data_IF_107300159099
#
_entry.id   IF_107300159099
#
_cell.length_a   1.000
_cell.length_b   1.000
_cell.length_c   1.000
_cell.angle_alpha   90.00
_cell.angle_beta   90.00
_cell.angle_gamma   90.00
#
_symmetry.space_group_name_H-M   'P 1'
#
loop_
_entity.id
_entity.type
_entity.pdbx_description
1 polymer ?
#
# COMPACT_ATOMS: atom_id res chain seq x y z
N UNK A 1 38.59 -4.24 -8.11
CA UNK A 1 37.66 -3.62 -8.70
C UNK A 1 36.83 -4.39 -9.92
N UNK A 2 36.10 -4.06 -10.29
CA UNK A 2 34.74 -4.26 -10.97
C UNK A 2 34.02 -3.27 -12.22
N UNK A 3 33.92 -3.08 -13.31
CA UNK A 3 33.04 -2.76 -14.18
C UNK A 3 31.76 -3.16 -13.99
N UNK A 4 30.80 -1.90 -14.13
CA UNK A 4 29.30 -2.35 -14.53
C UNK A 4 29.01 -3.15 -15.40
N UNK A 5 28.14 -4.39 -15.97
CA UNK A 5 28.00 -4.51 -17.22
C UNK A 5 27.20 -3.85 -18.26
N UNK A 6 26.62 -3.09 -17.21
CA UNK A 6 25.46 -2.42 -18.31
C UNK A 6 26.13 -0.94 -18.60
N UNK A 7 26.49 -0.16 -17.86
CA UNK A 7 27.46 0.85 -17.97
C UNK A 7 28.83 1.18 -17.96
N UNK A 8 29.71 1.25 -19.32
CA UNK A 8 31.09 1.69 -19.35
C UNK A 8 31.70 2.27 -19.14
N UNK A 9 32.33 2.51 -18.03
CA UNK A 9 32.97 3.54 -17.29
C UNK A 9 32.28 3.68 -15.62
N UNK A 10 31.78 3.17 -15.49
CA UNK A 10 30.96 2.69 -13.85
C UNK A 10 31.94 1.63 -13.20
N UNK A 11 32.58 2.12 -12.70
CA UNK A 11 33.20 1.43 -11.78
C UNK A 11 33.36 0.92 -10.13
N UNK A 12 33.19 0.24 -9.86
CA UNK A 12 33.61 -0.41 -8.06
C UNK A 12 34.74 -0.58 -7.91
N UNK A 13 35.28 -0.17 -6.36
CA UNK A 13 36.62 -0.29 -5.80
C UNK A 13 36.52 -1.20 -4.42
N UNK A 14 36.82 -2.22 -3.88
CA UNK A 14 37.39 -1.92 -2.67
C UNK A 14 38.25 -1.85 -1.90
N UNK A 15 38.20 -1.23 -1.13
CA UNK A 15 39.64 -0.38 0.02
C UNK A 15 40.00 -1.60 1.08
N UNK A 16 41.06 -1.33 2.07
CA UNK A 16 41.05 -1.53 3.31
C UNK A 16 39.96 -0.90 4.36
N UNK A 17 39.30 -0.36 3.61
CA UNK A 17 38.60 0.24 4.63
C UNK A 17 37.06 0.54 4.16
N UNK A 18 36.82 0.06 2.91
CA UNK A 18 35.42 0.25 2.36
C UNK A 18 34.93 0.39 0.58
N UNK A 19 34.55 0.89 0.04
CA UNK A 19 33.60 0.40 -1.13
C UNK A 19 33.95 1.84 -1.79
N UNK A 20 34.31 1.88 -3.16
CA UNK A 20 34.20 3.47 -3.66
C UNK A 20 33.40 3.37 -5.60
N UNK A 21 32.92 3.96 -5.94
CA UNK A 21 32.63 4.23 -7.19
C UNK A 21 33.42 5.31 -8.10
N UNK A 22 33.26 5.02 -9.22
CA UNK A 22 33.67 6.16 -10.16
C UNK A 22 32.51 6.21 -11.23
N UNK A 23 32.56 7.48 -11.92
CA UNK A 23 31.35 7.43 -13.27
C UNK A 23 32.48 7.94 -14.32
N UNK A 24 33.45 8.02 -14.27
CA UNK A 24 34.13 8.26 -15.14
C UNK A 24 35.46 7.39 -15.45
N UNK A 25 35.46 6.43 -15.87
CA UNK A 25 36.22 5.66 -16.11
C UNK A 25 37.69 5.25 -14.97
N UNK A 26 37.99 6.17 -13.83
CA UNK A 26 38.59 5.72 -12.70
C UNK A 26 38.89 6.87 -12.63
N UNK A 27 38.79 8.31 -13.75
CA UNK A 27 39.62 9.36 -13.09
C UNK A 27 38.82 10.11 -11.77
N UNK A 28 37.54 9.99 -11.33
CA UNK A 28 36.85 10.23 -9.85
C UNK A 28 36.93 9.16 -9.05
N UNK A 29 36.81 9.66 -7.86
CA UNK A 29 36.39 7.98 -6.50
C UNK A 29 35.53 8.79 -5.56
N UNK A 30 34.56 8.19 -5.36
CA UNK A 30 32.98 8.62 -4.05
C UNK A 30 33.02 7.60 -3.52
N UNK A 31 32.76 7.66 -2.66
CA UNK A 31 32.97 7.13 -1.60
C UNK A 31 31.43 6.27 -1.26
N UNK A 32 31.34 4.77 -1.91
CA UNK A 32 29.87 4.31 -1.80
C UNK A 32 30.03 3.38 -0.29
N UNK A 33 29.89 4.02 0.85
CA UNK A 33 29.93 3.27 2.06
C UNK A 33 28.66 3.19 2.53
N UNK A 34 27.46 4.18 2.20
CA UNK A 34 26.58 4.15 2.82
C UNK A 34 26.31 3.14 4.16
N UNK A 35 26.20 2.08 4.89
CA UNK A 35 25.77 1.31 5.81
C UNK A 35 26.73 0.29 6.22
N UNK A 36 27.65 -0.16 5.08
CA UNK A 36 28.60 -0.87 5.32
C UNK A 36 30.01 -0.44 6.35
N UNK A 37 30.11 -1.60 7.29
CA UNK A 37 30.88 -1.58 8.04
C UNK A 37 32.40 -0.69 7.65
N UNK A 38 33.50 -0.31 8.03
CA UNK A 38 34.84 0.13 8.07
C UNK A 38 35.73 -1.65 7.90
N UNK A 39 36.05 -2.20 6.89
CA UNK A 39 36.62 -3.23 6.88
C UNK A 39 37.12 -3.74 5.57
N UNK A 40 37.95 -4.39 5.41
CA UNK A 40 38.50 -4.51 4.02
C UNK A 40 37.66 -5.78 3.03
N UNK A 41 37.86 -5.36 2.08
CA UNK A 41 36.94 -5.70 1.09
C UNK A 41 37.86 -6.07 -0.38
N UNK A 42 37.57 -7.73 -0.11
CA UNK A 42 38.36 -8.46 -0.96
C UNK A 42 37.70 -9.03 -2.03
N UNK A 43 36.63 -8.69 -2.42
CA UNK A 43 35.70 -8.71 -3.70
C UNK A 43 34.58 -7.86 -3.81
N UNK A 44 34.38 -8.17 -5.12
CA UNK A 44 32.66 -7.69 -5.59
C UNK A 44 32.47 -8.17 -6.89
N UNK A 45 31.20 -8.65 -6.73
CA UNK A 45 30.69 -9.48 -7.75
C UNK A 45 29.54 -8.31 -8.07
N UNK A 46 28.88 -8.24 -9.37
CA UNK A 46 27.15 -7.44 -10.08
C UNK A 46 26.69 -8.90 -10.40
N UNK A 47 25.38 -9.00 -9.49
CA UNK A 47 24.71 -9.91 -9.91
C UNK A 47 23.34 -9.75 -10.42
N UNK A 48 22.51 -9.43 -12.01
CA UNK A 48 22.00 -8.77 -11.97
C UNK A 48 21.61 -7.07 -11.86
N UNK A 49 21.13 -6.57 -11.14
CA UNK A 49 21.23 -5.16 -10.28
C UNK A 49 22.04 -5.16 -8.73
N UNK A 50 22.34 -5.90 -8.47
CA UNK A 50 22.87 -5.98 -6.88
C UNK A 50 24.20 -5.75 -6.62
N UNK A 51 25.19 -5.05 -6.17
CA UNK A 51 26.38 -5.14 -6.14
C UNK A 51 26.84 -6.06 -4.53
N UNK A 52 27.04 -7.18 -4.70
CA UNK A 52 27.87 -7.88 -3.66
C UNK A 52 29.48 -7.93 -3.24
N UNK A 53 29.66 -7.63 -1.71
CA UNK A 53 30.48 -7.20 -1.35
C UNK A 53 31.34 -8.06 -0.32
N UNK A 54 32.05 -8.88 -0.37
CA UNK A 54 32.58 -10.10 0.03
C UNK A 54 33.49 -9.07 1.60
N UNK A 55 33.34 -8.90 2.32
CA UNK A 55 34.45 -8.45 3.39
C UNK A 55 34.85 -8.97 4.29
N UNK A 56 36.39 -9.21 4.90
CA UNK A 56 37.16 -9.29 5.79
C UNK A 56 36.40 -9.38 7.13
N UNK A 57 36.02 -11.04 7.76
CA UNK A 57 35.60 -11.35 8.84
C UNK A 57 34.46 -10.83 9.44
N UNK A 58 33.48 -9.90 8.34
CA UNK A 58 31.90 -9.53 8.23
C UNK A 58 30.44 -10.37 7.28
N UNK A 59 31.45 -11.42 6.67
CA UNK A 59 30.05 -11.76 5.39
C UNK A 59 30.30 -11.19 4.19
N UNK A 60 28.73 -11.17 3.52
CA UNK A 60 28.49 -10.39 2.16
C UNK A 60 28.04 -9.19 2.83
N UNK A 61 27.74 -8.34 2.08
CA UNK A 61 26.84 -6.93 2.09
C UNK A 61 26.41 -6.96 0.39
N UNK A 62 25.22 -6.52 0.44
CA UNK A 62 24.45 -6.62 -1.08
C UNK A 62 23.80 -5.01 -0.59
N UNK A 63 24.25 -4.31 -1.75
CA UNK A 63 24.01 -3.13 -2.18
C UNK A 63 22.52 -3.40 -2.61
N UNK A 64 21.31 -3.37 -2.81
CA UNK A 64 20.31 -3.63 -3.24
C UNK A 64 20.04 -2.76 -4.34
N UNK A 65 19.78 -3.12 -5.49
CA UNK A 65 19.65 -1.76 -6.86
C UNK A 65 20.43 -1.32 -7.39
N UNK A 66 21.23 -1.21 -8.07
CA UNK A 66 22.31 -0.37 -8.37
C UNK A 66 22.14 0.73 -9.64
N UNK A 67 20.38 0.25 -9.95
CA UNK A 67 20.15 1.20 -11.45
C UNK A 67 20.17 2.67 -10.97
N UNK A 68 19.63 3.14 -9.47
CA UNK A 68 20.34 4.85 -9.69
C UNK A 68 21.58 5.08 -10.06
N UNK A 69 22.71 4.18 -9.47
CA UNK A 69 23.98 4.62 -9.79
C UNK A 69 24.22 4.56 -11.31
N UNK A 70 23.38 3.41 -12.09
CA UNK A 70 23.69 3.72 -13.51
C UNK A 70 23.34 4.79 -14.37
N UNK A 71 22.13 5.32 -13.95
CA UNK A 71 21.72 6.60 -14.89
C UNK A 71 22.02 7.45 -14.20
N UNK A 72 22.95 8.02 -12.98
CA UNK A 72 23.47 9.25 -12.14
C UNK A 72 24.61 9.46 -13.21
N UNK A 73 23.94 10.81 -13.35
CA UNK A 73 25.12 11.93 -14.28
C UNK A 73 24.56 12.87 -14.20
N UNK A 74 25.58 14.23 -14.53
CA UNK A 74 25.86 15.34 -13.86
C UNK A 74 24.57 16.61 -14.14
N UNK A 75 23.92 15.93 -14.89
CA UNK A 75 22.58 16.78 -15.37
C UNK A 75 21.20 16.28 -14.54
N UNK A 76 21.19 15.06 -13.54
CA UNK A 76 19.89 14.78 -12.79
C UNK A 76 20.29 15.68 -11.22
N UNK A 77 21.78 16.00 -11.08
CA UNK A 77 22.04 17.04 -9.78
C UNK A 77 21.40 18.19 -10.21
N UNK A 78 21.18 19.08 -11.87
CA UNK A 78 20.58 19.79 -12.08
C UNK A 78 19.29 19.80 -11.76
N UNK A 79 18.45 19.06 -11.97
CA UNK A 79 17.06 19.03 -12.07
C UNK A 79 16.28 18.70 -10.57
N UNK A 80 15.13 19.60 -10.98
CA UNK A 80 14.23 19.85 -9.71
C UNK A 80 13.85 18.60 -9.41
N UNK A 81 13.41 18.10 -9.89
CA UNK A 81 12.84 16.34 -9.45
C UNK A 81 13.50 15.73 -10.90
N UNK A 82 13.91 14.33 -10.39
CA UNK A 82 14.06 13.25 -11.19
C UNK A 82 13.48 11.80 -10.62
N UNK A 83 12.65 11.16 -11.55
CA UNK A 83 12.21 9.84 -11.29
C UNK A 83 13.47 8.36 -12.14
N UNK A 84 14.42 7.85 -11.14
CA UNK A 84 14.80 6.77 -11.79
C UNK A 84 13.88 5.67 -12.27
N UNK A 85 14.36 5.21 -13.46
CA UNK A 85 14.09 3.78 -14.26
C UNK A 85 14.08 2.55 -13.23
N UNK A 86 13.17 2.32 -12.59
CA UNK A 86 13.03 1.06 -11.78
C UNK A 86 13.65 0.01 -12.11
N UNK A 87 14.51 -1.08 -11.54
CA UNK A 87 14.51 -2.61 -12.32
C UNK A 87 13.07 -3.20 -12.07
N UNK A 88 13.48 -4.26 -12.83
CA UNK A 88 12.17 -5.36 -12.93
C UNK A 88 11.78 -5.71 -11.31
N UNK A 89 10.54 -5.26 -11.12
CA UNK A 89 9.82 -5.68 -10.08
C UNK A 89 9.34 -6.94 -10.01
N UNK A 90 9.61 -7.87 -9.26
CA UNK A 90 8.98 -8.89 -9.41
C UNK A 90 7.55 -9.75 -8.53
N UNK A 91 6.46 -9.97 -8.72
CA UNK A 91 5.29 -9.82 -8.65
C UNK A 91 5.45 -11.10 -7.37
N UNK A 92 6.27 -11.24 -6.22
CA UNK A 92 6.02 -12.34 -5.37
C UNK A 92 5.49 -12.39 -4.10
N UNK A 93 5.01 -13.35 -3.99
CA UNK A 93 4.27 -13.49 -2.56
C UNK A 93 5.06 -14.11 -1.57
N UNK A 94 6.03 -13.01 -0.63
CA UNK A 94 7.10 -13.41 0.18
C UNK A 94 6.47 -13.65 1.57
N UNK A 95 6.93 -14.94 2.35
CA UNK A 95 5.99 -15.57 3.49
C UNK A 95 6.80 -14.64 4.63
N UNK A 96 5.67 -14.74 5.39
CA UNK A 96 5.84 -13.85 7.12
C UNK A 96 7.18 -13.15 7.43
N UNK A 97 6.60 -11.34 7.79
CA UNK A 97 7.94 -11.04 8.73
C UNK A 97 8.00 -10.90 9.71
N UNK A 98 8.23 -11.85 9.79
CA UNK A 98 8.41 -12.68 11.74
C UNK A 98 9.59 -11.69 12.43
N UNK A 99 9.41 -10.64 12.87
CA UNK A 99 10.58 -10.00 13.63
C UNK A 99 11.46 -11.30 14.38
N UNK A 100 12.69 -10.45 13.72
CA UNK A 100 14.18 -12.10 13.41
C UNK A 100 14.34 -11.92 15.26
N UNK A 101 14.92 -13.08 15.29
CA UNK A 101 15.45 -13.33 16.75
C UNK A 101 16.72 -13.09 16.54
N UNK A 102 17.64 -13.52 15.33
CA UNK A 102 18.80 -13.82 15.36
C UNK A 102 19.72 -12.08 14.13
N UNK A 103 20.61 -12.16 13.96
CA UNK A 103 21.06 -11.38 12.89
C UNK A 103 21.38 -11.70 11.69
N UNK A 104 20.60 -11.57 10.92
CA UNK A 104 20.79 -12.43 9.58
C UNK A 104 20.39 -11.00 8.41
N UNK A 105 21.25 -11.32 7.52
CA UNK A 105 20.69 -10.12 6.52
C UNK A 105 19.68 -9.15 5.85
N UNK A 106 19.22 -8.91 5.71
CA UNK A 106 17.76 -8.01 5.47
C UNK A 106 17.49 -8.65 3.89
N UNK A 107 16.22 -9.36 3.71
CA UNK A 107 15.78 -9.20 2.07
C UNK A 107 15.75 -8.19 1.50
N UNK A 108 15.58 -7.67 0.27
CA UNK A 108 15.36 -6.75 -0.22
C UNK A 108 13.65 -6.63 -0.24
N UNK A 109 13.15 -4.57 -0.06
CA UNK A 109 12.12 -4.85 -0.30
C UNK A 109 11.11 -5.68 -0.86
N UNK A 110 9.73 -5.72 -0.11
CA UNK A 110 8.95 -6.22 -1.02
C UNK A 110 8.11 -5.54 -1.72
N UNK A 111 8.60 -5.83 -3.09
CA UNK A 111 7.50 -5.25 -3.97
C UNK A 111 8.81 -4.39 -5.41
N UNK A 112 7.78 -2.91 -5.15
CA UNK A 112 8.78 -2.36 -6.84
C UNK A 112 9.59 -1.01 -5.59
N UNK A 113 11.20 -0.92 -5.92
CA UNK A 113 11.98 -0.35 -5.01
C UNK A 113 11.53 0.80 -6.24
N UNK A 114 10.91 2.07 -6.10
CA UNK A 114 11.09 3.33 -6.66
C UNK A 114 12.08 4.47 -6.20
N UNK A 115 13.62 5.16 -6.97
CA UNK A 115 13.98 5.81 -6.65
C UNK A 115 14.20 7.09 -7.17
N UNK A 116 13.57 8.08 -6.63
CA UNK A 116 13.64 9.52 -6.72
C UNK A 116 14.68 10.19 -6.64
N UNK A 117 15.24 11.63 -7.30
CA UNK A 117 16.04 12.91 -6.61
C UNK A 117 15.41 14.22 -6.83
N UNK A 118 15.48 14.58 -5.39
CA UNK A 118 14.37 16.07 -5.20
C UNK A 118 15.76 16.79 -4.69
N UNK A 119 15.91 18.09 -5.98
CA UNK A 119 16.86 19.08 -5.59
C UNK A 119 17.41 19.38 -4.20
N UNK A 120 15.78 19.83 -3.60
CA UNK A 120 15.86 20.65 -2.34
C UNK A 120 14.58 19.82 -1.85
N UNK A 121 14.11 20.18 -0.74
CA UNK A 121 13.27 20.12 0.34
C UNK A 121 12.04 20.63 -0.12
N UNK A 122 10.78 19.95 -0.57
CA UNK A 122 9.59 20.74 -1.17
C UNK A 122 8.95 21.13 -0.40
N UNK A 123 8.50 22.23 -0.15
CA UNK A 123 7.45 23.30 0.82
C UNK A 123 5.93 22.50 0.53
N UNK A 124 5.34 22.05 -0.39
CA UNK A 124 4.35 21.83 -0.41
C UNK A 124 4.07 20.15 -0.86
N UNK A 125 2.93 19.04 -0.56
CA UNK A 125 3.45 17.77 -0.53
C UNK A 125 3.63 17.40 -2.06
N UNK A 126 4.54 16.25 -2.15
CA UNK A 126 4.82 15.59 -3.34
C UNK A 126 3.63 14.46 -3.40
N UNK A 127 3.43 14.12 -4.87
CA UNK A 127 2.60 13.02 -5.43
C UNK A 127 3.32 11.81 -6.10
N UNK A 128 2.98 10.72 -5.84
CA UNK A 128 3.53 9.59 -6.35
C UNK A 128 2.70 8.73 -7.25
N UNK A 129 1.90 8.54 -8.38
CA UNK A 129 1.11 7.99 -8.81
C UNK A 129 1.70 6.91 -9.43
N UNK A 130 0.92 5.63 -9.56
CA UNK A 130 1.32 4.09 -10.10
C UNK A 130 0.13 4.55 -11.56
N UNK A 131 0.99 3.98 -12.28
CA UNK A 131 0.14 4.01 -13.85
C UNK A 131 -0.73 2.96 -14.39
N UNK A 132 -1.40 2.05 -14.72
CA UNK A 132 -1.58 1.01 -15.71
C UNK A 132 -1.12 1.03 -16.91
N UNK A 133 -0.90 0.49 -18.13
CA UNK A 133 -0.38 0.94 -19.22
C UNK A 133 -1.53 1.51 -20.30
N UNK A 134 -3.07 1.71 -19.77
CA UNK A 134 -3.50 3.01 -20.40
C UNK A 134 -3.61 4.29 -19.55
N UNK A 135 -2.37 4.27 -18.36
CA UNK A 135 -2.36 5.68 -17.77
C UNK A 135 -3.22 6.02 -17.19
N UNK A 136 -4.40 4.77 -16.63
CA UNK A 136 -4.91 5.14 -15.47
C UNK A 136 -4.50 5.17 -13.87
N UNK A 137 -4.60 5.81 -13.11
CA UNK A 137 -4.13 5.34 -11.72
C UNK A 137 -4.57 4.71 -10.99
N UNK A 138 -3.94 3.99 -10.46
CA UNK A 138 -4.13 2.74 -9.89
C UNK A 138 -4.06 2.34 -8.63
N UNK A 139 -2.94 3.55 -7.72
CA UNK A 139 -2.58 3.87 -6.36
C UNK A 139 -2.04 5.02 -6.61
N UNK A 140 -2.03 5.80 -5.42
CA UNK A 140 -1.31 7.10 -5.24
C UNK A 140 -0.97 7.58 -4.10
N UNK A 141 0.23 7.83 -3.54
CA UNK A 141 0.67 8.08 -2.15
C UNK A 141 0.84 9.69 -2.61
N UNK A 142 1.64 10.01 -1.35
CA UNK A 142 1.39 11.43 -0.86
C UNK A 142 2.66 11.56 0.13
N UNK A 143 3.34 12.81 0.10
CA UNK A 143 4.13 12.79 1.58
C UNK A 143 3.57 13.66 2.43
N UNK A 144 2.37 13.73 2.39
CA UNK A 144 1.12 15.04 3.33
C UNK A 144 1.28 14.40 4.52
N UNK A 145 1.54 14.49 5.88
CA UNK A 145 1.49 14.38 6.88
C UNK A 145 -0.06 14.03 7.74
N UNK A 146 -0.68 12.84 7.18
CA UNK A 146 -1.85 12.36 8.18
C UNK A 146 -1.67 12.53 9.42
N UNK A 147 -2.99 13.44 10.44
CA UNK A 147 -2.82 13.55 11.59
C UNK A 147 -3.04 12.36 12.19
N UNK A 148 -2.75 11.69 12.93
CA UNK A 148 -3.21 10.68 14.02
C UNK A 148 -4.52 10.78 14.48
N UNK A 149 -5.57 10.48 13.70
CA UNK A 149 -7.08 10.79 14.93
C UNK A 149 -6.61 9.12 15.66
N UNK A 150 -6.46 9.43 16.71
CA UNK A 150 -6.55 8.33 18.30
C UNK A 150 -5.30 7.97 18.54
N UNK A 151 -5.02 7.66 19.62
CA UNK A 151 -4.00 7.09 20.71
C UNK A 151 -3.99 5.68 20.26
N UNK A 152 -2.52 5.17 19.44
CA UNK A 152 -1.96 4.31 19.54
C UNK A 152 -2.05 3.36 20.79
N UNK A 153 -2.97 1.91 20.53
CA UNK A 153 -3.05 0.90 21.19
C UNK A 153 -1.91 0.32 21.04
N UNK A 154 -1.63 -0.45 22.05
CA UNK A 154 -0.51 -1.16 22.75
C UNK A 154 0.27 -2.26 22.04
N UNK A 155 -0.78 -2.72 20.76
CA UNK A 155 -0.75 -4.00 20.03
C UNK A 155 -0.66 -3.10 17.83
N UNK A 156 -0.70 -1.76 18.10
CA UNK A 156 -0.68 -1.56 16.71
C UNK A 156 0.72 -2.00 16.24
N UNK A 157 1.18 -2.83 15.66
CA UNK A 157 2.38 -3.30 14.67
C UNK A 157 2.77 -1.74 14.20
N UNK A 158 4.15 -1.40 14.24
CA UNK A 158 4.57 -0.19 13.63
C UNK A 158 3.61 -0.17 12.21
N UNK A 159 2.91 0.87 11.62
CA UNK A 159 2.31 0.57 10.60
C UNK A 159 3.15 1.30 10.00
N UNK A 160 3.72 0.77 8.94
CA UNK A 160 4.36 1.77 8.22
C UNK A 160 3.65 2.20 7.07
N UNK A 161 3.28 3.94 8.01
CA UNK A 161 2.39 4.27 7.01
C UNK A 161 3.10 4.67 5.66
N UNK A 162 2.03 4.73 4.83
CA UNK A 162 2.84 5.20 3.24
C UNK A 162 2.85 6.43 2.95
N UNK A 163 4.06 6.86 3.71
CA UNK A 163 4.37 8.22 3.31
C UNK A 163 5.43 8.27 2.66
N UNK A 164 5.32 9.13 1.72
CA UNK A 164 6.34 9.25 1.14
C UNK A 164 7.40 10.17 1.27
N UNK A 165 8.61 10.06 0.93
CA UNK A 165 9.46 10.51 2.10
C UNK A 165 10.14 11.43 0.57
N UNK A 166 10.00 12.99 1.48
CA UNK A 166 10.33 14.36 0.80
C UNK A 166 11.39 14.69 0.95
N UNK A 167 12.68 14.28 1.20
CA UNK A 167 14.15 14.71 1.47
C UNK A 167 14.75 15.57 0.34
N UNK A 168 15.22 16.42 0.46
CA UNK A 168 16.32 16.62 -0.39
C UNK A 168 17.38 15.68 -0.96
N UNK A 169 17.93 15.28 -1.80
CA UNK A 169 18.76 14.17 -2.66
C UNK A 169 18.06 13.15 -3.07
N UNK A 170 18.77 12.19 -2.78
CA UNK A 170 18.32 10.62 -3.62
C UNK A 170 16.89 10.10 -2.20
N UNK A 171 15.20 9.79 -2.50
CA UNK A 171 15.00 9.10 -1.90
C UNK A 171 14.06 7.77 -2.47
N UNK A 172 14.00 6.97 -1.59
CA UNK A 172 13.51 5.65 -1.79
C UNK A 172 12.32 5.73 -1.36
N UNK A 173 11.04 4.87 -2.09
CA UNK A 173 9.66 4.65 -1.84
C UNK A 173 9.72 2.73 -2.04
N UNK A 174 9.17 2.04 -1.47
CA UNK A 174 8.77 0.86 -1.79
C UNK A 174 7.10 0.84 -2.32
N UNK A 175 6.56 0.43 -3.48
CA UNK A 175 5.49 -0.17 -3.80
C UNK A 175 5.08 -1.48 -3.73
N UNK A 176 4.50 -2.12 -2.84
CA UNK A 176 3.74 -2.92 -2.83
C UNK A 176 3.34 -4.16 -3.63
N UNK A 177 3.14 -3.58 -5.18
CA UNK A 177 2.52 -3.66 -6.09
C UNK A 177 1.16 -4.34 -5.57
N UNK A 178 0.58 -3.52 -5.32
CA UNK A 178 -0.96 -3.61 -4.93
C UNK A 178 -1.57 -2.41 -5.12
N UNK A 179 -2.66 -2.45 -5.90
CA UNK A 179 -3.71 -1.83 -6.07
C UNK A 179 -4.24 -0.69 -4.53
N UNK A 180 -4.60 0.50 -4.64
CA UNK A 180 -5.87 1.26 -3.66
C UNK A 180 -6.43 0.37 -2.74
N UNK A 181 -6.26 0.49 -1.88
CA UNK A 181 -7.04 -0.21 -0.71
C UNK A 181 -8.63 0.53 -0.44
N UNK A 182 -9.39 -0.28 -0.09
CA UNK A 182 -10.71 -0.04 0.54
C UNK A 182 -10.51 1.37 1.81
N UNK A 183 -10.91 2.22 1.52
CA UNK A 183 -11.57 2.82 2.82
C UNK A 183 -11.41 2.36 4.43
N UNK A 184 -10.38 2.50 5.20
CA UNK A 184 -10.67 1.86 6.36
C UNK A 184 -11.87 2.71 7.02
N UNK A 185 -12.44 1.77 8.08
CA UNK A 185 -13.32 2.16 9.27
C UNK A 185 -12.19 2.37 9.89
N UNK A 186 -12.57 3.73 10.65
CA UNK A 186 -11.70 4.39 12.19
C UNK A 186 -11.91 3.11 13.50
N UNK A 187 -11.05 2.78 14.43
CA UNK A 187 -11.59 2.04 15.38
C UNK A 187 -12.41 0.35 15.17
N UNK A 188 -12.26 -0.10 13.71
CA UNK A 188 -12.80 -1.15 13.16
C UNK A 188 -12.11 -2.50 13.25
N UNK A 189 -12.28 -3.96 14.02
CA UNK A 189 -11.42 -4.67 14.06
C UNK A 189 -11.47 -5.29 12.82
N UNK A 190 -10.28 -5.80 12.18
CA UNK A 190 -10.14 -6.50 11.01
C UNK A 190 -9.61 -7.87 11.61
N UNK A 191 -10.22 -8.78 12.28
CA UNK A 191 -9.88 -10.35 12.56
C UNK A 191 -8.68 -10.65 11.51
N UNK A 192 -8.92 -10.61 10.18
CA UNK A 192 -7.97 -11.04 9.06
C UNK A 192 -7.31 -10.33 8.27
N UNK A 193 -6.82 -9.29 9.21
CA UNK A 193 -6.38 -7.99 8.55
C UNK A 193 -7.14 -7.37 7.97
N UNK A 194 -6.03 -6.04 7.32
CA UNK A 194 -6.75 -5.24 6.89
C UNK A 194 -7.14 -4.99 5.65
N UNK A 195 -8.05 -4.09 5.18
CA UNK A 195 -8.57 -3.80 3.20
C UNK A 195 -7.37 -3.66 3.04
N UNK A 196 -7.17 -4.66 1.62
CA UNK A 196 -5.96 -4.69 1.09
C UNK A 196 -6.32 -4.63 -0.57
N UNK A 197 -5.10 -3.83 -1.44
CA UNK A 197 -5.97 -3.92 -2.75
C UNK A 197 -5.10 -5.29 -3.32
N UNK A 198 -5.83 -5.89 -4.27
CA UNK A 198 -5.08 -6.99 -5.06
C UNK A 198 -4.12 -6.58 -5.58
N UNK A 199 -2.76 -7.58 -5.66
CA UNK A 199 -1.48 -7.65 -6.41
C UNK A 199 -1.93 -7.14 -8.05
N UNK A 200 -1.15 -6.59 -8.27
CA UNK A 200 -1.18 -5.84 -10.38
C UNK A 200 -0.67 -7.54 -10.49
N UNK A 201 -1.16 -7.39 -11.76
CA UNK A 201 -0.33 -8.19 -13.07
C UNK A 201 0.43 -7.93 -13.53
N UNK A 202 1.55 -8.99 -13.86
CA UNK A 202 2.61 -8.77 -14.79
C UNK A 202 1.90 -8.01 -16.19
N UNK A 203 3.54 -6.98 -15.69
CA UNK A 203 2.89 -6.27 -17.06
C UNK A 203 3.76 -5.06 -16.63
N UNK A 204 3.58 -4.36 -18.13
CA UNK A 204 3.92 -2.66 -18.15
C UNK A 204 3.17 -1.67 -17.45
N UNK A 205 3.65 -0.81 -16.75
CA UNK A 205 3.68 -0.23 -15.77
C UNK A 205 4.37 1.48 -15.94
N UNK A 206 3.22 2.16 -15.18
CA UNK A 206 4.48 3.84 -14.94
C UNK A 206 3.95 4.53 -13.85
N UNK A 207 5.48 4.97 -13.41
CA UNK A 207 5.45 5.58 -12.12
C UNK A 207 5.20 7.16 -12.32
N UNK A 208 4.46 8.35 -11.41
CA UNK A 208 4.32 9.50 -12.02
C UNK A 208 4.76 10.27 -10.75
N UNK A 209 6.10 10.84 -10.58
CA UNK A 209 6.45 12.08 -9.84
C UNK A 209 5.64 12.94 -9.62
N UNK A 210 4.95 14.15 -9.04
CA UNK A 210 4.57 14.95 -9.19
C UNK A 210 5.43 15.99 -7.81
N UNK A 211 6.06 17.02 -8.02
CA UNK A 211 7.22 18.04 -7.22
C UNK A 211 6.47 19.16 -7.72
N UNK A 212 5.95 19.94 -6.68
CA UNK A 212 5.63 21.20 -7.26
C UNK A 212 4.98 21.67 -8.73
N UNK A 213 5.71 22.32 -9.72
CA UNK A 213 4.88 22.68 -11.11
C UNK A 213 5.78 21.51 -12.41
N UNK A 214 6.23 20.75 -11.51
CA UNK A 214 6.77 19.49 -12.29
C UNK A 214 6.39 18.28 -12.24
N UNK A 215 6.25 17.29 -12.93
CA UNK A 215 5.54 15.83 -13.57
C UNK A 215 6.35 14.97 -14.01
N UNK A 216 6.88 14.19 -13.66
CA UNK A 216 8.11 13.32 -14.15
C UNK A 216 7.96 11.67 -14.53
N UNK A 217 7.53 11.36 -15.04
CA UNK A 217 6.52 9.66 -15.37
C UNK A 217 7.99 8.85 -15.86
N UNK A 218 8.15 7.68 -15.59
CA UNK A 218 9.46 6.56 -15.81
C UNK A 218 8.48 5.30 -15.91
N UNK A 219 8.87 4.68 -16.55
CA UNK A 219 8.07 3.09 -16.88
C UNK A 219 8.68 1.91 -15.70
N UNK A 220 7.79 1.25 -15.81
CA UNK A 220 7.87 0.65 -14.35
C UNK A 220 7.49 -0.82 -15.15
N UNK A 221 8.13 -2.28 -15.00
CA UNK A 221 8.10 -3.64 -15.52
C UNK A 221 7.85 -4.84 -14.08
N UNK A 222 7.05 -5.22 -14.16
CA UNK A 222 6.41 -5.92 -12.97
C UNK A 222 6.19 -7.84 -14.11
N UNK A 223 6.96 -8.44 -13.52
CA UNK A 223 7.18 -9.80 -14.26
C UNK A 223 6.78 -10.76 -13.11
N UNK A 224 6.08 -12.17 -13.23
CA UNK A 224 5.81 -13.11 -12.57
C UNK A 224 7.20 -13.61 -11.68
N UNK A 225 6.90 -14.22 -10.06
CA UNK A 225 7.73 -15.36 -9.76
C UNK A 225 7.81 -16.33 -10.90
N UNK A 226 9.16 -16.75 -10.91
CA UNK A 226 9.68 -17.93 -12.03
C UNK A 226 8.99 -19.25 -11.27
N UNK A 227 8.48 -19.25 -9.55
CA UNK A 227 8.07 -20.38 -9.12
C UNK A 227 6.83 -20.78 -9.72
N UNK A 228 5.80 -20.23 -10.12
CA UNK A 228 4.89 -19.63 -10.39
C UNK A 228 4.59 -20.23 -11.19
N UNK A 229 3.41 -21.41 -11.50
CA UNK A 229 2.77 -22.18 -13.49
C UNK A 229 1.88 -21.48 -13.79
N UNK A 230 0.90 -20.93 -12.88
CA UNK A 230 -0.42 -20.49 -12.97
C UNK A 230 -0.83 -19.97 -14.29
N UNK A 231 -1.69 -20.56 -15.13
CA UNK A 231 -1.75 -19.71 -16.51
C UNK A 231 -2.63 -17.88 -16.29
N UNK A 232 -1.99 -17.04 -17.30
CA UNK A 232 -2.38 -15.89 -17.37
C UNK A 232 -3.36 -15.46 -17.24
N UNK A 233 -4.40 -16.52 -18.04
CA UNK A 233 -6.03 -15.91 -17.87
C UNK A 233 -6.65 -16.46 -16.53
N UNK A 234 -6.08 -17.54 -16.08
CA UNK A 234 -6.49 -17.82 -14.39
C UNK A 234 -6.14 -17.20 -13.51
N UNK A 235 -4.58 -16.44 -13.45
CA UNK A 235 -4.45 -14.89 -12.42
C UNK A 235 -5.40 -13.66 -12.89
N UNK A 236 -5.91 -13.66 -14.11
CA UNK A 236 -6.68 -12.55 -14.86
C UNK A 236 -8.20 -13.15 -13.72
N UNK A 237 -8.59 -13.96 -14.26
CA UNK A 237 -9.66 -14.19 -13.30
C UNK A 237 -9.84 -14.32 -11.72
N UNK A 238 -8.66 -14.64 -10.83
CA UNK A 238 -8.43 -14.00 -9.41
C UNK A 238 -8.29 -12.66 -9.55
N UNK A 239 -6.93 -11.79 -10.73
CA UNK A 239 -7.46 -11.16 -10.05
C UNK A 239 -9.03 -9.85 -10.45
N UNK A 240 -9.65 -9.68 -11.49
CA UNK A 240 -10.78 -9.89 -11.82
C UNK A 240 -11.57 -10.05 -10.32
N UNK A 241 -11.77 -10.95 -9.94
CA UNK A 241 -12.16 -11.15 -8.65
C UNK A 241 -12.11 -10.39 -7.15
N UNK A 242 -10.75 -10.30 -6.81
CA UNK A 242 -9.75 -9.93 -6.07
C UNK A 242 -10.82 -8.28 -5.99
N UNK A 243 -10.71 -7.78 -7.74
CA UNK A 243 -10.84 -6.20 -7.63
C UNK A 243 -12.07 -5.71 -7.72
N UNK A 244 -13.18 -6.93 -7.83
CA UNK A 244 -14.73 -6.67 -7.21
C UNK A 244 -15.00 -6.70 -5.90
N UNK A 245 -14.16 -7.65 -5.19
CA UNK A 245 -14.15 -7.94 -3.57
C UNK A 245 -13.75 -6.30 -2.86
N UNK A 246 -12.53 -6.38 -3.34
CA UNK A 246 -11.88 -4.98 -3.46
C UNK A 246 -13.12 -3.64 -3.20
N UNK A 247 -13.55 -3.64 -4.48
CA UNK A 247 -14.52 -2.34 -4.81
C UNK A 247 -15.63 -2.43 -3.94
N UNK A 248 -15.80 -3.64 -3.81
CA UNK A 248 -17.81 -3.72 -2.94
C UNK A 248 -16.89 -3.38 -1.14
N UNK A 249 -15.75 -3.80 -1.00
CA UNK A 249 -15.77 -3.39 0.32
C UNK A 249 -15.25 -2.08 0.37
N UNK A 250 -14.96 -1.08 -0.36
CA UNK A 250 -14.86 0.37 -0.49
C UNK A 250 -16.30 0.71 0.00
N UNK A 251 -17.12 0.55 -1.08
CA UNK A 251 -18.51 0.69 -1.37
C UNK A 251 -19.32 0.46 0.34
N UNK A 252 -19.18 -0.80 0.97
CA UNK A 252 -19.29 -1.51 2.30
C UNK A 252 -19.03 -0.21 3.21
N UNK A 253 -17.93 0.03 3.31
CA UNK A 253 -17.13 1.02 4.50
C UNK A 253 -17.39 2.32 4.20
N UNK A 254 -17.74 2.73 2.89
CA UNK A 254 -18.18 4.25 2.51
C UNK A 254 -19.28 4.27 3.38
N UNK A 255 -20.90 3.23 3.08
CA UNK A 255 -21.61 3.03 3.60
C UNK A 255 -21.72 3.60 5.11
N UNK A 256 -20.80 2.54 5.86
CA UNK A 256 -21.14 2.87 7.37
C UNK A 256 -20.17 3.78 8.00
N UNK A 257 -19.41 4.42 7.29
CA UNK A 257 -19.05 5.78 7.37
C UNK A 257 -19.93 6.94 7.41
N UNK A 258 -20.66 7.09 6.30
CA UNK A 258 -21.48 7.62 6.15
C UNK A 258 -23.14 7.61 7.01
N UNK A 259 -23.16 6.23 7.79
CA UNK A 259 -24.35 6.03 8.41
C UNK A 259 -23.65 6.48 9.68
N UNK A 260 -22.43 6.92 10.34
CA UNK A 260 -22.07 7.09 11.29
C UNK A 260 -21.90 8.49 11.82
N UNK A 261 -21.50 9.18 10.17
CA UNK A 261 -21.62 10.28 10.15
C UNK A 261 -23.06 11.15 10.45
N UNK A 262 -24.38 10.55 9.65
CA UNK A 262 -25.68 10.75 9.72
C UNK A 262 -25.79 10.41 11.41
N UNK A 263 -25.93 9.45 11.94
CA UNK A 263 -25.99 8.99 13.46
C UNK A 263 -25.41 10.60 14.24
N UNK A 264 -24.41 10.71 13.93
CA UNK A 264 -23.89 12.07 14.76
C UNK A 264 -24.39 13.12 14.67
N UNK A 265 -25.00 13.55 13.42
CA UNK A 265 -25.72 14.48 13.03
C UNK A 265 -27.20 14.50 13.75
N UNK A 266 -27.66 13.15 14.01
CA UNK A 266 -29.28 13.04 14.53
C UNK A 266 -29.05 13.43 15.82
N UNK A 267 -27.76 12.90 16.59
CA UNK A 267 -27.70 13.32 17.69
C UNK A 267 -27.32 14.39 18.37
N UNK A 268 -26.82 15.17 17.65
CA UNK A 268 -26.40 16.38 17.39
C UNK A 268 -27.85 17.58 17.80
N UNK A 269 -28.66 17.34 16.36
CA UNK A 269 -29.76 17.89 16.46
C UNK A 269 -31.18 17.60 17.58
N UNK A 270 -31.21 16.32 18.20
CA UNK A 270 -31.87 16.00 19.01
C UNK A 270 -31.44 16.54 20.74
N UNK A 271 -30.00 16.32 21.18
CA UNK A 271 -29.79 17.68 21.87
C UNK A 271 -29.47 19.24 21.62
N UNK A 272 -30.10 19.67 20.43
CA UNK A 272 -30.08 20.93 20.13
C UNK A 272 -31.95 21.56 20.23
N UNK A 273 -32.50 20.22 20.19
CA UNK A 273 -33.97 20.32 20.03
C UNK A 273 -34.89 20.60 21.36
N UNK A 274 -33.89 19.54 21.99
CA UNK A 274 -34.28 19.23 23.46
C UNK A 274 -35.87 18.97 23.24
N UNK A 275 -36.68 19.22 24.65
CA UNK A 275 -37.97 18.33 25.26
C UNK A 275 -38.99 19.42 24.47
N UNK A 276 -38.76 20.17 24.20
CA UNK A 276 -39.63 21.49 23.96
C UNK A 276 -41.05 21.02 22.89
N UNK A 277 -42.36 21.06 23.11
CA UNK A 277 -43.39 20.46 22.63
C UNK A 277 -43.36 20.81 21.30
N UNK A 278 -43.07 21.06 20.19
CA UNK A 278 -42.54 21.60 18.81
C UNK A 278 -41.92 20.96 18.39
N UNK A 279 -40.75 20.48 19.23
CA UNK A 279 -39.79 19.60 18.51
C UNK A 279 -39.43 18.18 18.80
N UNK A 280 -41.21 17.74 19.05
CA UNK A 280 -41.32 16.34 19.38
C UNK A 280 -41.28 15.05 18.23
N UNK A 281 -42.20 15.86 17.69
CA UNK A 281 -41.63 15.14 16.01
C UNK A 281 -40.87 14.79 15.44
N UNK A 282 -39.92 15.74 15.31
CA UNK A 282 -38.29 15.63 15.04
C UNK A 282 -37.82 15.19 15.41
N UNK A 283 -37.56 15.35 16.88
CA UNK A 283 -36.66 14.27 17.85
C UNK A 283 -37.17 12.42 17.26
N UNK A 284 -38.46 12.41 17.40
CA UNK A 284 -39.42 10.78 17.27
C UNK A 284 -38.58 10.49 15.95
N UNK A 285 -38.46 11.35 15.29
CA UNK A 285 -38.20 11.24 13.19
C UNK A 285 -36.95 11.17 13.24
N UNK A 286 -36.08 11.33 14.18
CA UNK A 286 -34.66 11.50 14.35
C UNK A 286 -34.22 10.23 14.91
N UNK A 287 -34.89 9.87 15.92
CA UNK A 287 -34.90 8.58 16.90
C UNK A 287 -35.23 7.54 15.67
N UNK A 288 -36.47 7.32 15.40
CA UNK A 288 -36.99 6.23 14.36
C UNK A 288 -35.48 5.81 13.12
N UNK A 289 -35.16 7.36 12.62
CA UNK A 289 -34.17 7.31 11.85
C UNK A 289 -32.80 6.34 12.05
N UNK A 290 -32.72 6.92 13.26
CA UNK A 290 -30.89 6.85 13.77
C UNK A 290 -31.13 5.24 14.38
N UNK A 291 -32.58 4.44 14.30
CA UNK A 291 -32.67 3.04 14.48
C UNK A 291 -32.58 2.47 13.43
N UNK A 292 -32.96 2.96 12.24
CA UNK A 292 -33.07 2.28 10.77
C UNK A 292 -31.74 2.20 9.97
N UNK A 293 -30.95 3.24 10.73
CA UNK A 293 -29.72 3.18 10.18
C UNK A 293 -28.84 2.54 11.01
N UNK A 294 -28.97 2.18 12.17
CA UNK A 294 -27.91 1.39 13.37
C UNK A 294 -28.48 -0.18 12.45
N UNK A 295 -29.39 -0.65 12.15
CA UNK A 295 -29.82 -2.08 11.95
C UNK A 295 -28.86 -1.76 10.52
N UNK A 296 -28.76 -1.60 10.02
CA UNK A 296 -28.06 -1.71 8.89
C UNK A 296 -26.48 -1.86 9.19
N UNK A 297 -26.74 -0.80 9.82
CA UNK A 297 -24.68 -0.77 10.24
C UNK A 297 -24.41 -2.36 10.94
N UNK A 298 -25.29 -2.55 11.96
CA UNK A 298 -25.20 -3.94 12.47
C UNK A 298 -25.08 -5.36 11.35
N UNK A 299 -25.42 -4.59 10.56
CA UNK A 299 -25.76 -6.33 9.23
C UNK A 299 -24.29 -5.85 8.41
N UNK A 300 -23.96 -4.64 8.27
CA UNK A 300 -22.62 -4.48 7.89
C UNK A 300 -21.43 -4.91 8.39
N UNK A 301 -21.14 -4.68 9.81
CA UNK A 301 -20.09 -4.62 10.50
C UNK A 301 -20.52 -4.69 12.10
N UNK A 302 -19.79 -5.71 12.58
CA UNK A 302 -19.53 -5.89 14.41
C UNK A 302 -19.65 -4.68 14.77
N UNK A 303 -20.05 -3.67 15.45
CA UNK A 303 -20.82 -2.43 16.70
C UNK A 303 -20.18 -2.86 17.44
N UNK A 304 -20.07 -4.09 18.22
CA UNK A 304 -19.94 -4.65 19.58
C UNK A 304 -18.37 -4.91 19.54
N UNK A 305 -17.39 -4.98 18.75
CA UNK A 305 -16.10 -6.11 18.66
C UNK A 305 -15.17 -4.45 19.39
N UNK A 306 -14.51 -4.47 20.44
CA UNK A 306 -13.43 -3.56 20.65
C UNK A 306 -11.76 -3.95 20.64
N UNK A 307 -12.04 -5.39 20.58
CA UNK A 307 -10.51 -6.26 20.69
C UNK A 307 -10.85 -7.54 19.68
N UNK A 308 -9.44 -7.78 19.66
CA UNK A 308 -10.07 -8.97 18.73
C UNK A 308 -10.52 -9.91 18.80
N UNK A 309 -10.21 -10.38 20.63
CA UNK A 309 -10.75 -11.66 21.10
C UNK A 309 -12.45 -11.59 21.00
N UNK A 310 -13.30 -10.42 20.74
CA UNK A 310 -14.67 -9.82 20.80
C UNK A 310 -15.39 -10.68 19.93
N UNK A 311 -14.17 -11.26 18.78
CA UNK A 311 -15.06 -11.72 17.19
C UNK A 311 -15.42 -12.97 17.82
N UNK A 312 -14.76 -13.86 18.69
CA UNK A 312 -15.53 -14.84 19.08
C UNK A 312 -16.53 -15.22 20.00
N UNK A 313 -16.90 -13.76 20.52
CA UNK A 313 -18.25 -13.35 21.34
C UNK A 313 -19.68 -13.01 20.42
N UNK A 314 -19.21 -12.63 19.84
CA UNK A 314 -20.53 -12.09 18.77
C UNK A 314 -20.50 -12.24 17.42
N UNK A 315 -21.56 -12.31 16.39
CA UNK A 315 -22.01 -13.15 15.27
C UNK A 315 -21.05 -12.38 14.43
N UNK A 316 -19.70 -12.89 13.22
CA UNK A 316 -19.39 -12.39 12.35
C UNK A 316 -20.45 -11.70 10.96
N UNK A 317 -20.02 -10.90 11.03
CA UNK A 317 -21.00 -9.52 9.73
C UNK A 317 -20.48 -10.03 8.64
N UNK A 318 -20.59 -8.90 7.42
CA UNK A 318 -20.37 -8.89 6.42
C UNK A 318 -18.63 -8.94 6.01
N UNK A 319 -18.54 -7.76 6.53
CA UNK A 319 -17.32 -6.96 6.58
C UNK A 319 -16.07 -8.54 6.77
N UNK A 320 -16.18 -8.91 7.84
CA UNK A 320 -15.46 -10.17 8.52
C UNK A 320 -15.74 -11.36 6.80
N UNK A 321 -16.84 -11.55 6.79
CA UNK A 321 -16.93 -12.33 5.94
C UNK A 321 -16.32 -12.29 4.49
N UNK A 322 -16.11 -11.29 3.96
CA UNK A 322 -15.85 -10.45 3.02
C UNK A 322 -14.15 -10.73 3.41
N UNK A 323 -13.71 -9.99 4.11
CA UNK A 323 -12.01 -9.92 4.31
C UNK A 323 -11.83 -11.86 4.09
N UNK A 324 -11.99 -12.58 4.90
CA UNK A 324 -12.05 -14.14 5.06
C UNK A 324 -11.89 -14.70 3.71
N UNK A 325 -12.76 -14.16 2.36
CA UNK A 325 -12.91 -14.92 1.34
C UNK A 325 -12.08 -13.73 0.55
N UNK A 326 -11.56 -12.42 0.71
CA UNK A 326 -10.53 -11.60 0.09
C UNK A 326 -8.83 -12.37 0.27
N UNK A 327 -9.13 -12.88 1.90
CA UNK A 327 -7.88 -13.60 2.38
C UNK A 327 -7.38 -15.00 1.84
N UNK A 328 -8.87 -15.61 1.42
CA UNK A 328 -8.17 -17.06 0.91
C UNK A 328 -8.14 -16.89 -0.66
N UNK A 329 -8.46 -16.17 -1.40
CA UNK A 329 -8.73 -15.91 -2.76
C UNK A 329 -7.47 -15.35 -3.27
N UNK A 330 -6.97 -14.50 -2.15
CA UNK A 330 -6.09 -14.11 -2.17
C UNK A 330 -4.25 -14.56 -1.65
N UNK A 331 -4.75 -15.83 -1.11
CA UNK A 331 -3.53 -16.64 -0.29
C UNK A 331 -2.29 -17.39 -1.20
N UNK A 332 -2.95 -17.43 -2.28
CA UNK A 332 -2.25 -18.11 -3.81
C UNK A 332 -2.17 -17.37 -4.97
N UNK A 333 -1.16 -17.90 -6.01
CA UNK A 333 -1.51 -17.44 -6.94
C UNK A 333 -2.32 -18.11 -8.24
N UNK A 334 -3.37 -18.29 -8.12
CA UNK A 334 -3.87 -19.55 -8.68
C UNK A 334 -5.89 -19.00 -9.31
N UNK A 335 -6.20 -20.04 -10.41
CA UNK A 335 -7.54 -19.92 -10.51
C UNK A 335 -8.56 -19.46 -9.08
N UNK A 336 -8.99 -18.61 -8.98
CA UNK A 336 -10.12 -18.73 -7.64
C UNK A 336 -11.03 -20.45 -8.04
N UNK A 337 -11.53 -20.43 -7.03
CA UNK A 337 -12.42 -21.94 -6.81
C UNK A 337 -13.63 -21.52 -6.96
N UNK A 338 -14.73 -22.77 -7.65
CA UNK A 338 -15.95 -22.74 -8.05
C UNK A 338 -16.83 -22.15 -6.81
N UNK A 339 -16.40 -22.69 -5.27
CA UNK A 339 -16.58 -22.77 -3.96
C UNK A 339 -16.59 -20.93 -3.77
N UNK A 340 -15.13 -20.38 -3.67
CA UNK A 340 -14.50 -19.19 -3.49
C UNK A 340 -16.00 -17.68 -4.69
N UNK A 341 -16.13 -18.32 -5.19
CA UNK A 341 -16.66 -17.79 -6.62
C UNK A 341 -18.11 -17.73 -6.01
N UNK A 342 -19.04 -18.80 -6.04
CA UNK A 342 -20.20 -18.80 -5.12
C UNK A 342 -20.29 -18.16 -4.51
N UNK A 343 -19.40 -18.34 -2.83
CA UNK A 343 -19.13 -17.64 -2.06
C UNK A 343 -19.02 -16.00 -2.14
N UNK A 344 -18.70 -15.34 -3.34
CA UNK A 344 -18.56 -14.47 -3.09
C UNK A 344 -20.27 -13.45 -3.76
N UNK A 345 -20.98 -14.32 -4.87
CA UNK A 345 -21.98 -14.28 -5.01
C UNK A 345 -22.86 -14.35 -4.01
N UNK A 346 -22.95 -14.62 -2.95
CA UNK A 346 -23.72 -14.90 -1.75
C UNK A 346 -23.66 -13.60 -1.58
N UNK A 347 -22.67 -13.56 -0.74
CA UNK A 347 -21.77 -12.34 -0.06
C UNK A 347 -22.00 -10.78 -0.52
N UNK A 348 -21.80 -10.92 -1.66
CA UNK A 348 -22.19 -9.66 -2.49
C UNK A 348 -23.84 -9.22 -2.67
N UNK A 349 -24.59 -10.57 -2.87
CA UNK A 349 -26.57 -10.66 -2.66
C UNK A 349 -26.67 -9.51 -1.66
N UNK A 350 -26.22 -10.40 -0.58
CA UNK A 350 -25.73 -9.91 0.51
C UNK A 350 -26.16 -8.19 1.64
N UNK A 351 -24.46 -7.82 0.81
CA UNK A 351 -24.74 -6.83 0.79
C UNK A 351 -25.48 -5.21 0.03
N UNK A 352 -25.47 -6.04 -1.26
CA UNK A 352 -26.46 -4.95 -1.97
C UNK A 352 -27.38 -4.82 -1.07
N UNK A 353 -28.19 -5.93 -0.76
CA UNK A 353 -29.77 -6.09 0.04
C UNK A 353 -29.59 -4.63 1.32
N UNK A 354 -28.36 -4.38 2.03
CA UNK A 354 -28.32 -3.33 2.44
C UNK A 354 -27.51 -2.12 2.51
N UNK A 355 -26.78 -1.98 1.51
CA UNK A 355 -26.58 -0.93 0.59
C UNK A 355 -27.86 -0.22 -0.45
N UNK A 356 -28.34 -1.27 -0.57
CA UNK A 356 -30.11 -0.83 -0.97
C UNK A 356 -30.89 -0.19 -0.30
N UNK A 357 -31.25 -0.81 1.05
CA UNK A 357 -32.25 0.06 2.34
C UNK A 357 -31.21 1.12 2.53
N UNK A 358 -29.93 1.25 2.53
CA UNK A 358 -29.16 2.58 2.91
C UNK A 358 -29.64 3.59 1.90
N UNK A 359 -29.42 3.03 0.37
CA UNK A 359 -29.82 4.32 -0.61
C UNK A 359 -31.47 4.52 -0.62
N UNK A 360 -32.18 3.83 0.09
CA UNK A 360 -33.28 4.14 0.31
C UNK A 360 -33.83 5.05 1.60
N UNK A 361 -33.05 5.19 2.46
CA UNK A 361 -32.89 5.73 3.95
C UNK A 361 -32.54 7.55 3.19
N UNK A 362 -31.50 7.33 2.44
CA UNK A 362 -30.92 8.51 1.84
C UNK A 362 -32.48 9.78 0.67
N UNK A 363 -33.03 8.37 0.33
CA UNK A 363 -33.31 9.06 -0.95
C UNK A 363 -34.92 9.49 -0.10
N UNK A 364 -35.51 8.97 0.81
CA UNK A 364 -36.96 9.32 1.36
C UNK A 364 -37.00 9.82 3.00
N UNK A 365 -36.17 9.33 3.77
CA UNK A 365 -36.24 8.89 5.44
C UNK A 365 -35.27 10.77 5.65
N UNK A 366 -34.52 10.66 4.96
CA UNK A 366 -33.21 11.91 5.27
C UNK A 366 -34.08 13.28 4.18
N UNK A 367 -34.56 13.12 3.36
CA UNK A 367 -35.59 14.68 3.32
C UNK A 367 -36.88 14.68 3.87
N UNK A 368 -37.35 13.34 4.37
CA UNK A 368 -38.38 13.66 5.32
C UNK A 368 -38.39 14.46 6.65
N UNK A 369 -37.21 14.22 6.96
CA UNK A 369 -36.81 14.74 8.67
C UNK A 369 -36.35 16.31 8.64
#
# INVERSE_FOLDING_TARGET
>A
MREDPKRQGLLYAGTETGAWVSFDDGSHWQALQLNLPTTPVHDLIIHGDDLVVATHGRSFWVLDDISPLRQANPSVAGEEAHLFTSRIAIRARLGHTRRRRYAIGENPPDGAALYYYLKEEPKDPIKLELLDARGQVIRAFTSEEKKKDGGSEEWERDETEEHLPAKAGLNQFTWDLRHESPKKIPAAIYDEGEPSGPLVLPGTYQVRLTAGAKSVIAPLEVTMDPRVKTATEDLQKQFDLLLRMRDRQDEMNKAILAIRDLRGQLQALEKRLGSSAPAKPVVAAAADLGKKISAIEEELIQVNSKASEDELNYPTKLNSKLGYLQNAVDSADAKPTEAEVAVYAELDRQLEAQLAKWREVLRKDVPEL
#
